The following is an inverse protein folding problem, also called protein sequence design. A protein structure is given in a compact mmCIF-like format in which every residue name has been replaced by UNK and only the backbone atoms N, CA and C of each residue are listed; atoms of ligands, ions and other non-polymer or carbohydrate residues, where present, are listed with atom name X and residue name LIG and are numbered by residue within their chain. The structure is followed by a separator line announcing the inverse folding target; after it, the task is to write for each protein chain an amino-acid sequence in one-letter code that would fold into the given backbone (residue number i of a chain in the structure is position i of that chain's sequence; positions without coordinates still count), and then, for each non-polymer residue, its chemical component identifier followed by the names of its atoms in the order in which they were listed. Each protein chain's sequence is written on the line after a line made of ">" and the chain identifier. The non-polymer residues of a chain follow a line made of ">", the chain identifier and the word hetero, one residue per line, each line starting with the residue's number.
data_IF_477243498092
#
_entry.id   IF_477243498092
#
_cell.length_a   1.000
_cell.length_b   1.000
_cell.length_c   1.000
_cell.angle_alpha   90.00
_cell.angle_beta   90.00
_cell.angle_gamma   90.00
#
_symmetry.space_group_name_H-M   'P 1'
#
loop_
_entity.id
_entity.type
_entity.pdbx_description
1 polymer ?
#
# COMPACT_ATOMS: atom_id res chain seq x y z
N UNK A 1 2.90 19.50 13.21
CA UNK A 1 3.88 21.03 12.45
C UNK A 1 3.14 22.30 11.98
N UNK A 2 1.88 21.99 11.37
CA UNK A 2 1.52 23.23 10.78
C UNK A 2 0.51 23.76 11.63
N UNK A 3 -0.55 23.02 12.76
CA UNK A 3 -1.27 22.79 14.06
C UNK A 3 -0.46 24.22 14.89
N UNK A 4 0.78 23.70 14.95
CA UNK A 4 1.90 24.22 16.05
C UNK A 4 2.62 25.72 15.53
N UNK A 5 1.75 26.35 13.92
CA UNK A 5 2.05 26.95 12.99
C UNK A 5 3.73 27.37 12.67
N UNK A 6 4.34 25.84 12.07
CA UNK A 6 5.53 26.18 12.44
C UNK A 6 5.63 25.74 10.95
N UNK A 7 5.12 24.99 10.18
CA UNK A 7 4.89 24.76 8.59
C UNK A 7 4.13 25.88 7.76
N UNK A 8 3.37 25.77 6.93
CA UNK A 8 2.55 26.02 6.02
C UNK A 8 1.34 24.84 5.89
N UNK A 9 0.43 24.66 5.41
CA UNK A 9 -0.48 23.77 5.04
C UNK A 9 0.32 22.95 4.46
N UNK A 10 0.05 21.11 4.93
CA UNK A 10 0.85 20.06 4.27
C UNK A 10 0.01 19.38 3.60
N UNK A 11 -1.39 19.23 3.12
CA UNK A 11 -2.33 18.82 2.20
C UNK A 11 -2.32 19.61 0.94
N UNK A 12 -0.90 19.47 0.21
CA UNK A 12 -0.72 20.31 -1.21
C UNK A 12 0.18 19.39 -2.01
N UNK A 13 -0.18 18.94 -3.34
CA UNK A 13 0.40 18.59 -4.56
C UNK A 13 1.46 19.88 -4.96
N UNK A 14 1.09 21.23 -4.94
CA UNK A 14 2.42 22.01 -5.34
C UNK A 14 3.41 22.01 -4.77
N UNK A 15 4.36 22.34 -5.68
CA UNK A 15 5.73 22.71 -5.59
C UNK A 15 6.61 24.12 -5.46
N UNK A 16 5.58 24.98 -5.77
CA UNK A 16 5.28 26.60 -6.28
C UNK A 16 5.04 26.98 -4.83
N UNK A 17 5.15 28.62 -4.81
CA UNK A 17 4.47 29.53 -3.76
C UNK A 17 3.88 30.61 -4.99
N UNK A 18 3.28 31.20 -4.59
CA UNK A 18 2.80 32.59 -5.31
C UNK A 18 3.47 33.23 -5.52
N UNK A 19 2.98 34.31 -6.82
CA UNK A 19 3.80 35.34 -7.16
C UNK A 19 3.76 36.30 -6.15
N UNK A 20 2.85 36.67 -5.22
CA UNK A 20 2.44 37.90 -4.32
C UNK A 20 3.68 37.10 -3.56
N UNK A 21 4.15 35.98 -2.80
CA UNK A 21 4.86 35.71 -1.86
C UNK A 21 6.34 35.81 -2.23
N UNK A 22 6.69 36.21 -2.99
CA UNK A 22 8.63 36.53 -3.23
C UNK A 22 8.85 37.28 -2.83
N UNK A 23 8.27 38.40 -2.11
CA UNK A 23 9.22 39.26 -1.50
C UNK A 23 8.94 38.84 0.26
N UNK A 24 8.63 37.74 0.43
CA UNK A 24 8.28 36.90 1.72
C UNK A 24 10.14 36.19 1.68
N UNK A 25 10.05 35.64 0.41
CA UNK A 25 11.16 33.83 0.39
C UNK A 25 12.28 34.60 0.63
N UNK A 26 13.12 35.70 0.70
CA UNK A 26 14.68 35.79 2.00
C UNK A 26 13.84 35.67 3.21
N UNK A 27 12.65 36.06 3.97
CA UNK A 27 12.52 35.93 5.07
C UNK A 27 12.68 34.68 5.84
N UNK A 28 11.72 33.79 4.88
CA UNK A 28 11.59 32.45 4.80
C UNK A 28 13.27 31.33 4.52
N UNK A 29 13.60 32.11 3.91
CA UNK A 29 15.02 31.13 3.72
C UNK A 29 16.24 31.32 5.11
N UNK A 30 15.83 32.93 5.26
CA UNK A 30 16.21 33.33 6.51
C UNK A 30 16.18 32.17 8.23
N UNK A 31 15.05 32.25 8.26
CA UNK A 31 14.17 31.27 9.02
C UNK A 31 14.81 30.05 8.76
N UNK A 32 14.43 29.64 7.71
CA UNK A 32 15.38 27.86 7.52
C UNK A 32 16.76 27.40 7.76
N UNK A 33 17.85 28.94 6.98
CA UNK A 33 19.04 28.70 7.56
C UNK A 33 19.43 28.61 9.20
N UNK A 34 18.34 29.35 9.95
CA UNK A 34 18.18 29.50 11.54
C UNK A 34 17.72 27.73 11.99
N UNK A 35 16.71 27.28 11.30
CA UNK A 35 16.10 26.08 11.59
C UNK A 35 17.49 25.03 11.74
N UNK A 36 18.28 24.69 10.51
CA UNK A 36 19.12 24.29 10.07
C UNK A 36 20.67 24.79 10.94
N UNK A 37 20.96 25.30 11.48
CA UNK A 37 21.76 25.61 11.74
C UNK A 37 23.01 26.28 11.03
N UNK A 38 22.72 26.68 9.53
CA UNK A 38 23.84 27.23 8.48
C UNK A 38 23.62 28.64 8.67
N UNK A 39 24.76 28.71 7.35
CA UNK A 39 24.64 30.55 7.43
C UNK A 39 23.58 30.48 6.27
N UNK A 40 23.26 31.80 6.16
CA UNK A 40 21.78 32.47 5.42
C UNK A 40 22.81 32.39 4.02
N UNK A 41 21.89 32.46 2.55
CA UNK A 41 22.31 32.11 1.55
C UNK A 41 22.64 33.66 1.24
N UNK A 42 23.77 33.82 0.62
CA UNK A 42 24.24 35.37 -0.24
C UNK A 42 23.23 35.86 -1.02
N UNK A 43 22.71 34.84 -1.80
CA UNK A 43 21.70 35.15 -2.92
C UNK A 43 20.53 34.24 -2.64
N UNK A 44 19.36 35.02 -2.61
CA UNK A 44 18.15 34.02 -2.62
C UNK A 44 17.61 33.95 -3.72
N UNK A 45 17.44 33.05 -4.96
CA UNK A 45 16.56 33.01 -5.85
C UNK A 45 15.08 32.92 -5.93
N UNK A 46 14.51 33.99 -5.46
CA UNK A 46 12.79 33.73 -4.97
C UNK A 46 12.07 33.67 -6.17
N UNK A 47 12.16 34.07 -7.39
CA UNK A 47 11.54 33.80 -8.26
C UNK A 47 11.63 32.33 -9.02
N UNK A 48 12.69 31.44 -8.37
CA UNK A 48 11.87 30.39 -8.91
C UNK A 48 11.61 29.41 -8.39
N UNK A 49 11.15 29.91 -7.60
CA UNK A 49 9.99 28.81 -6.54
C UNK A 49 8.50 29.61 -6.47
N UNK A 50 8.86 30.82 -6.54
CA UNK A 50 7.25 31.83 -7.28
C UNK A 50 6.45 31.26 -8.46
N UNK A 51 5.65 31.32 -8.75
CA UNK A 51 4.93 30.69 -9.83
C UNK A 51 3.52 30.31 -9.69
N UNK A 52 2.65 31.76 -9.72
CA UNK A 52 0.82 31.02 -9.33
C UNK A 52 0.18 30.38 -10.68
N UNK A 53 1.14 30.10 -11.61
CA UNK A 53 0.13 29.17 -12.85
C UNK A 53 0.55 27.54 -12.30
N UNK A 54 1.30 27.51 -11.48
CA UNK A 54 1.78 25.87 -10.80
C UNK A 54 1.61 25.77 -9.13
N UNK A 55 0.50 26.78 -8.90
CA UNK A 55 -0.04 26.64 -7.86
C UNK A 55 -1.05 25.85 -7.93
N UNK A 56 -1.79 24.84 -6.68
CA UNK A 56 -3.15 24.16 -7.38
C UNK A 56 -3.56 24.89 -5.98
N UNK A 57 -4.74 24.45 -5.33
CA UNK A 57 -5.29 24.77 -4.10
C UNK A 57 -4.87 25.33 -2.88
N UNK A 58 -3.11 24.79 -2.95
CA UNK A 58 -2.57 25.43 -1.77
C UNK A 58 -1.34 25.03 -3.02
N UNK A 59 -0.13 26.40 -2.03
CA UNK A 59 1.31 26.30 -2.21
C UNK A 59 1.45 25.61 -1.81
N UNK A 60 3.27 25.31 -2.21
CA UNK A 60 4.39 24.70 -1.45
C UNK A 60 4.06 24.41 -0.08
N UNK A 61 4.64 23.46 0.73
CA UNK A 61 5.28 23.44 2.40
C UNK A 61 6.45 24.21 2.57
N UNK A 62 6.33 25.35 3.33
CA UNK A 62 7.65 25.97 3.73
C UNK A 62 7.76 25.89 4.94
N UNK A 63 8.62 26.59 6.08
CA UNK A 63 8.56 26.98 6.96
C UNK A 63 8.17 28.57 7.28
N UNK A 64 7.45 28.59 8.33
CA UNK A 64 6.45 29.75 8.51
C UNK A 64 7.96 30.67 8.83
N UNK A 65 7.82 31.93 9.06
CA UNK A 65 8.20 33.16 9.89
C UNK A 65 8.97 32.91 11.12
N UNK A 66 7.38 32.85 11.64
CA UNK A 66 7.52 32.16 13.19
C UNK A 66 8.51 31.19 13.55
N UNK A 67 8.85 30.12 12.71
CA UNK A 67 9.64 29.05 12.97
C UNK A 67 11.26 28.93 13.55
N UNK A 68 11.24 30.05 12.26
CA UNK A 68 13.16 30.81 12.97
C UNK A 68 12.76 31.44 14.39
N UNK A 69 11.83 31.03 14.91
CA UNK A 69 12.34 32.48 16.46
C UNK A 69 11.54 30.48 17.28
N UNK A 70 11.47 29.92 16.88
CA UNK A 70 11.19 28.69 17.77
C UNK A 70 12.60 27.61 18.31
N UNK A 71 12.79 27.26 19.37
CA UNK A 71 13.48 26.68 20.14
C UNK A 71 13.60 25.05 19.30
N UNK A 72 14.36 24.84 18.47
CA UNK A 72 14.09 23.65 17.43
C UNK A 72 14.24 22.74 18.29
N UNK A 73 15.39 22.39 19.14
CA UNK A 73 16.05 21.95 20.03
C UNK A 73 15.22 21.27 20.56
N UNK A 74 14.39 21.89 21.28
CA UNK A 74 13.07 21.52 22.40
C UNK A 74 11.91 20.65 21.20
N UNK A 75 12.06 20.32 20.34
CA UNK A 75 11.05 19.66 19.68
C UNK A 75 11.26 18.54 19.69
N UNK A 76 10.09 17.52 19.97
CA UNK A 76 10.42 15.66 19.25
C UNK A 76 11.19 15.70 18.43
N UNK A 77 12.02 14.42 18.22
CA UNK A 77 12.96 14.10 17.17
C UNK A 77 12.32 14.14 16.02
N UNK A 78 11.29 13.74 15.78
CA UNK A 78 10.67 13.13 14.47
C UNK A 78 10.29 14.90 14.19
N UNK A 79 9.34 15.54 15.05
CA UNK A 79 8.82 17.02 14.48
C UNK A 79 10.29 17.89 14.11
N UNK A 80 11.02 18.05 14.90
CA UNK A 80 12.80 18.17 14.75
C UNK A 80 13.11 18.40 13.29
N UNK A 81 12.97 16.74 12.80
CA UNK A 81 13.58 16.66 11.34
C UNK A 81 12.86 16.82 10.47
N UNK A 82 11.82 17.01 10.98
CA UNK A 82 10.43 16.87 9.87
C UNK A 82 10.83 18.51 9.55
N UNK A 83 10.60 19.53 10.53
CA UNK A 83 10.67 20.78 10.50
C UNK A 83 12.30 21.14 9.44
N UNK A 84 13.02 20.78 9.61
CA UNK A 84 14.44 20.54 9.31
C UNK A 84 14.76 20.14 7.72
N UNK A 85 13.79 18.99 7.27
CA UNK A 85 13.63 18.35 6.33
C UNK A 85 12.98 20.07 5.16
N UNK A 86 11.84 20.08 5.92
CA UNK A 86 11.41 21.22 5.02
C UNK A 86 12.00 22.62 4.86
N UNK A 87 12.77 22.59 5.88
CA UNK A 87 13.88 23.79 5.80
C UNK A 87 14.59 23.93 5.13
N UNK A 88 15.31 22.69 4.52
CA UNK A 88 16.72 22.15 3.67
C UNK A 88 16.07 22.20 2.58
N UNK A 89 14.95 21.79 2.10
CA UNK A 89 13.99 21.92 0.80
C UNK A 89 13.59 23.30 0.34
N UNK A 90 13.60 24.34 1.06
CA UNK A 90 13.12 25.97 0.85
C UNK A 90 14.75 26.28 0.72
N UNK A 91 16.13 25.83 1.46
CA UNK A 91 17.35 26.27 1.54
C UNK A 91 17.92 25.63 0.07
N UNK A 92 17.62 24.50 -0.30
CA UNK A 92 17.87 23.89 -1.67
C UNK A 92 16.95 24.29 -2.94
N UNK A 93 15.69 24.97 -2.75
CA UNK A 93 15.14 25.44 -3.73
C UNK A 93 15.59 26.84 -4.26
N UNK A 94 16.10 27.68 -2.95
CA UNK A 94 16.37 28.82 -3.31
C UNK A 94 17.55 29.76 -3.67
N UNK A 95 18.16 28.21 -3.25
CA UNK A 95 20.30 28.36 -3.62
C UNK A 95 20.48 28.81 -5.38
N UNK A 96 22.17 28.86 -4.80
CA UNK A 96 22.68 28.71 -6.36
C UNK A 96 23.23 27.40 -6.97
N UNK A 97 23.16 27.39 -8.48
CA UNK A 97 23.05 26.53 -8.91
C UNK A 97 24.67 25.37 -8.80
N UNK A 98 24.63 24.33 -8.61
CA UNK A 98 25.59 23.67 -8.77
C UNK A 98 26.42 23.71 -9.78
N UNK A 99 27.77 24.17 -9.44
CA UNK A 99 28.14 24.37 -10.71
C UNK A 99 29.77 23.40 -10.85
N UNK A 100 30.36 22.64 -11.83
CA UNK A 100 31.24 21.65 -11.94
C UNK A 100 32.10 22.01 -13.23
N UNK A 101 32.62 21.59 -13.36
CA UNK A 101 33.79 21.43 -14.42
C UNK A 101 33.96 19.59 -15.10
N UNK A 102 33.02 19.94 -16.16
CA UNK A 102 33.28 17.87 -16.40
C UNK A 102 34.67 17.87 -17.47
N UNK A 103 35.37 16.54 -17.38
CA UNK A 103 36.45 16.26 -18.05
C UNK A 103 35.93 15.21 -18.65
N UNK A 104 35.66 14.87 -20.06
CA UNK A 104 35.14 13.71 -20.57
C UNK A 104 36.27 13.06 -21.26
N UNK A 105 36.84 11.87 -21.76
CA UNK A 105 38.30 11.75 -22.27
C UNK A 105 37.60 10.15 -22.52
N UNK A 106 38.18 10.00 -23.83
CA UNK A 106 37.38 8.73 -24.89
C UNK A 106 38.78 8.33 -25.48
N UNK A 107 39.19 6.76 -24.78
CA UNK A 107 40.09 6.15 -24.92
C UNK A 107 39.89 4.76 -26.08
N UNK A 108 41.36 4.85 -26.68
CA UNK A 108 40.99 3.70 -27.76
C UNK A 108 42.08 2.44 -27.42
N UNK A 109 41.77 1.31 -27.14
CA UNK A 109 42.33 -0.01 -26.42
C UNK A 109 41.70 -0.93 -26.98
N UNK A 110 43.03 -1.60 -28.02
CA UNK A 110 42.65 -3.25 -28.61
C UNK A 110 41.43 -3.16 -29.59
N UNK A 111 41.41 -1.87 -30.28
CA UNK A 111 40.44 -1.36 -31.46
C UNK A 111 38.92 -1.08 -30.65
N UNK A 112 38.64 -1.15 -29.67
CA UNK A 112 37.91 -0.48 -28.93
C UNK A 112 37.63 0.69 -28.05
N UNK A 113 36.52 1.57 -28.03
CA UNK A 113 36.48 2.44 -27.13
C UNK A 113 35.61 2.36 -25.59
N UNK A 114 36.82 3.34 -25.16
CA UNK A 114 36.43 3.36 -23.51
C UNK A 114 36.16 4.92 -23.06
N UNK A 115 35.21 5.08 -22.50
CA UNK A 115 34.73 6.45 -21.96
C UNK A 115 34.57 6.64 -20.28
N UNK A 116 35.73 7.76 -19.91
CA UNK A 116 35.54 7.82 -18.52
C UNK A 116 35.05 9.66 -18.21
N UNK A 117 34.35 9.95 -17.27
CA UNK A 117 34.26 11.04 -16.61
C UNK A 117 34.37 11.67 -15.34
N UNK A 118 35.08 12.92 -15.29
CA UNK A 118 35.45 13.50 -14.16
C UNK A 118 34.77 14.68 -13.81
N UNK A 119 34.89 14.93 -12.75
CA UNK A 119 33.96 16.02 -12.12
C UNK A 119 34.78 17.17 -11.14
N UNK A 120 34.91 18.02 -11.51
CA UNK A 120 35.91 19.35 -10.53
C UNK A 120 34.74 19.87 -10.06
N UNK A 121 34.37 20.07 -8.68
CA UNK A 121 33.45 20.93 -8.10
C UNK A 121 34.15 22.21 -8.37
N UNK A 122 33.38 23.07 -8.99
CA UNK A 122 33.81 24.66 -8.51
C UNK A 122 32.53 25.53 -7.63
N UNK A 123 31.30 25.26 -7.91
CA UNK A 123 30.77 25.21 -6.85
C UNK A 123 29.59 24.90 -6.15
N UNK A 124 29.69 24.26 -4.98
CA UNK A 124 28.71 23.54 -4.17
C UNK A 124 26.95 23.65 -4.62
N UNK A 125 27.17 25.21 -4.24
CA UNK A 125 25.72 26.10 -4.65
C UNK A 125 24.33 25.39 -3.40
N UNK A 126 23.11 24.92 -4.34
CA UNK A 126 22.22 24.87 -3.46
C UNK A 126 22.58 23.24 -2.41
N UNK A 127 23.59 22.07 -3.15
CA UNK A 127 23.61 20.72 -2.63
C UNK A 127 24.34 21.02 -1.24
N UNK A 128 25.49 22.61 -1.04
CA UNK A 128 25.80 22.84 0.19
C UNK A 128 24.37 22.23 1.67
N UNK A 129 23.59 22.81 1.22
CA UNK A 129 22.36 22.76 2.31
C UNK A 129 21.73 20.78 1.65
N UNK A 130 22.49 19.83 1.30
CA UNK A 130 22.10 18.46 1.54
C UNK A 130 22.87 17.76 2.59
N UNK A 131 22.18 16.69 3.46
CA UNK A 131 22.44 16.06 4.16
C UNK A 131 23.20 14.54 3.73
N UNK A 132 23.33 14.43 2.25
CA UNK A 132 23.47 13.36 1.66
C UNK A 132 25.21 13.34 1.75
N UNK A 133 25.78 12.26 2.12
CA UNK A 133 27.38 11.66 1.85
C UNK A 133 27.54 11.83 0.35
N UNK A 134 28.09 13.22 0.19
CA UNK A 134 29.20 13.06 -1.83
C UNK A 134 29.50 11.71 -1.68
N UNK A 135 28.85 10.81 -2.66
CA UNK A 135 29.37 9.23 -2.91
C UNK A 135 30.98 9.55 -3.95
N UNK A 136 32.07 9.53 -3.37
CA UNK A 136 33.32 9.52 -3.91
C UNK A 136 33.86 8.86 -5.33
N UNK A 137 32.65 8.25 -5.64
CA UNK A 137 33.23 7.36 -6.94
C UNK A 137 32.50 8.10 -8.11
N UNK A 138 31.52 9.43 -7.61
CA UNK A 138 30.93 10.32 -8.77
C UNK A 138 30.96 11.56 -8.64
N UNK A 139 32.50 11.87 -8.14
CA UNK A 139 32.89 13.21 -7.87
C UNK A 139 34.17 12.91 -7.79
N UNK A 140 34.85 12.20 -8.50
CA UNK A 140 36.33 11.68 -9.15
C UNK A 140 36.90 13.06 -10.07
N UNK A 141 37.66 13.37 -9.60
CA UNK A 141 38.50 14.41 -10.51
C UNK A 141 39.29 13.24 -11.43
N UNK A 142 39.59 13.82 -12.99
CA UNK A 142 40.46 13.00 -13.65
C UNK A 142 41.63 13.83 -12.99
N UNK A 143 42.81 12.65 -13.99
CA UNK A 143 44.86 13.59 -13.97
C UNK A 143 44.40 14.65 -14.73
N UNK A 144 44.93 15.80 -14.32
CA UNK A 144 45.62 16.34 -15.26
C UNK A 144 46.48 16.39 -16.72
N UNK A 145 46.49 17.18 -17.20
CA UNK A 145 47.22 16.88 -18.38
C UNK A 145 47.33 16.05 -19.46
N UNK A 146 46.08 15.39 -19.97
CA UNK A 146 45.63 14.30 -20.69
C UNK A 146 44.77 15.27 -21.84
N UNK A 147 46.00 15.03 -22.84
CA UNK A 147 45.98 15.36 -24.40
C UNK A 147 45.51 14.74 -25.09
N UNK A 148 44.74 14.68 -26.01
CA UNK A 148 44.70 14.02 -27.87
C UNK A 148 45.78 13.76 -28.41
N UNK A 149 46.06 12.33 -28.36
CA UNK A 149 47.14 11.54 -29.31
C UNK A 149 47.75 11.27 -28.12
N UNK A 150 47.77 11.66 -26.80
CA UNK A 150 48.42 11.09 -25.27
C UNK A 150 48.32 9.67 -25.70
N UNK A 151 48.93 8.80 -25.34
CA UNK A 151 48.96 7.19 -25.34
C UNK A 151 49.48 6.98 -23.56
N UNK A 152 48.57 6.12 -23.09
CA UNK A 152 48.00 5.88 -21.66
C UNK A 152 48.44 4.22 -21.87
N UNK A 153 49.44 3.83 -20.54
CA UNK A 153 49.80 2.41 -20.21
C UNK A 153 48.14 2.00 -19.90
N UNK A 154 48.18 0.61 -20.09
CA UNK A 154 47.38 -0.78 -19.67
C UNK A 154 48.41 -1.03 -18.22
N UNK A 155 47.55 -1.30 -16.77
CA UNK A 155 48.08 -1.52 -16.21
C UNK A 155 48.00 -3.44 -15.85
N UNK A 156 46.52 -2.77 -15.99
CA UNK A 156 45.26 -4.06 -15.87
C UNK A 156 44.45 -4.31 -16.52
N UNK A 157 43.70 -5.58 -16.40
CA UNK A 157 42.37 -5.85 -17.80
C UNK A 157 41.56 -7.00 -16.78
N UNK A 158 40.00 -6.63 -16.03
CA UNK A 158 39.66 -7.25 -15.51
C UNK A 158 38.30 -7.87 -16.43
N UNK A 159 37.73 -9.07 -16.01
CA UNK A 159 36.33 -9.30 -16.38
C UNK A 159 35.41 -9.16 -15.48
N UNK A 160 34.46 -8.08 -15.23
CA UNK A 160 33.87 -8.02 -14.58
C UNK A 160 32.25 -8.92 -14.82
N UNK A 161 32.17 -9.91 -14.40
CA UNK A 161 31.03 -10.83 -14.06
C UNK A 161 29.99 -10.10 -13.46
N UNK A 162 28.80 -10.14 -14.18
CA UNK A 162 27.84 -9.68 -13.68
C UNK A 162 26.30 -10.96 -13.41
N UNK A 163 25.08 -10.48 -12.80
CA UNK A 163 24.17 -11.53 -13.15
C UNK A 163 22.92 -9.86 -13.04
N UNK A 164 21.63 -10.54 -13.60
CA UNK A 164 20.59 -9.27 -13.42
C UNK A 164 19.85 -10.12 -11.92
N UNK A 165 18.93 -9.21 -11.57
CA UNK A 165 18.35 -8.71 -10.20
C UNK A 165 17.11 -8.69 -11.08
N UNK A 166 16.18 -9.74 -9.62
CA UNK A 166 14.68 -9.33 -9.80
C UNK A 166 14.34 -7.83 -9.03
N UNK A 167 13.30 -7.34 -9.81
CA UNK A 167 12.88 -5.86 -9.56
C UNK A 167 12.43 -5.87 -7.76
N UNK A 168 13.13 -4.74 -6.97
CA UNK A 168 12.60 -4.77 -5.68
C UNK A 168 11.18 -4.66 -5.59
N UNK A 169 11.00 -5.29 -4.23
CA UNK A 169 9.71 -5.00 -3.35
C UNK A 169 9.78 -3.57 -3.53
N UNK A 170 8.37 -2.84 -2.94
CA UNK A 170 7.99 -1.72 -2.89
C UNK A 170 8.10 -1.68 -1.07
N UNK A 171 8.80 -0.46 -0.58
CA UNK A 171 8.86 0.13 0.78
C UNK A 171 7.66 1.09 0.10
N UNK A 172 7.25 1.60 1.40
CA UNK A 172 6.11 2.86 2.04
C UNK A 172 6.36 4.01 0.68
N UNK A 173 7.72 4.52 0.95
CA UNK A 173 8.16 5.43 0.22
C UNK A 173 7.95 5.01 -1.64
N UNK A 174 8.94 4.15 -2.05
CA UNK A 174 8.44 3.98 -3.65
C UNK A 174 6.77 3.01 -3.82
N UNK A 175 6.26 3.08 -2.93
CA UNK A 175 4.57 2.60 -3.25
C UNK A 175 4.46 3.88 -3.57
N UNK A 176 4.47 4.79 -2.44
CA UNK A 176 4.06 6.25 -2.50
C UNK A 176 4.15 6.92 -3.53
N UNK A 177 5.17 6.61 -4.21
CA UNK A 177 6.16 7.51 -5.23
C UNK A 177 5.39 6.72 -6.44
N UNK A 178 4.90 5.79 -6.49
CA UNK A 178 4.15 4.73 -7.28
C UNK A 178 2.79 5.35 -7.33
N UNK A 179 2.10 5.34 -6.55
CA UNK A 179 0.79 5.77 -6.15
C UNK A 179 0.68 7.50 -6.99
N UNK A 180 1.52 8.30 -7.20
CA UNK A 180 1.25 9.58 -7.34
C UNK A 180 1.62 9.45 -9.16
N UNK A 181 2.18 8.47 -9.67
CA UNK A 181 2.36 8.32 -11.13
C UNK A 181 2.17 7.34 -11.54
N UNK A 182 0.86 6.58 -11.00
CA UNK A 182 0.21 5.52 -11.82
C UNK A 182 -0.65 6.10 -12.59
N UNK A 183 -0.84 5.26 -13.83
CA UNK A 183 -1.43 5.46 -14.98
C UNK A 183 -0.96 7.12 -15.83
N UNK A 184 0.07 7.13 -15.41
CA UNK A 184 0.71 8.57 -15.69
C UNK A 184 1.16 8.86 -17.38
N UNK A 185 1.20 7.19 -17.76
CA UNK A 185 1.65 7.38 -18.95
C UNK A 185 0.72 7.15 -20.22
N UNK A 186 -0.22 7.17 -19.78
CA UNK A 186 -1.64 6.78 -20.40
C UNK A 186 -2.61 8.08 -19.95
N UNK A 187 -2.02 8.99 -19.56
CA UNK A 187 -3.09 10.42 -19.25
C UNK A 187 -2.46 11.69 -20.51
N UNK A 188 -3.25 12.53 -20.80
CA UNK A 188 -2.24 13.60 -21.79
C UNK A 188 -1.27 14.51 -20.59
N UNK A 189 -0.91 14.82 -20.91
CA UNK A 189 0.37 15.74 -20.42
C UNK A 189 -0.26 16.81 -19.49
N UNK A 190 -1.38 17.67 -19.81
CA UNK A 190 -1.96 18.66 -19.62
C UNK A 190 -2.66 17.86 -18.33
N UNK A 191 -3.09 16.92 -18.01
CA UNK A 191 -3.56 16.04 -16.66
C UNK A 191 -2.81 17.11 -15.46
N UNK A 192 -3.79 17.77 -15.09
CA UNK A 192 -3.25 18.67 -13.66
C UNK A 192 -3.24 17.62 -12.30
N UNK A 193 -3.64 16.69 -12.48
CA UNK A 193 -3.73 15.73 -11.27
C UNK A 193 -3.17 13.90 -12.03
N UNK A 194 -2.31 13.11 -11.74
CA UNK A 194 -1.61 12.60 -12.21
C UNK A 194 -1.97 11.20 -10.92
N UNK A 195 -1.90 9.35 -10.99
CA UNK A 195 -1.76 8.82 -10.37
C UNK A 195 -3.20 8.95 -9.48
N UNK A 196 -3.06 7.93 -8.56
CA UNK A 196 -4.05 7.12 -7.68
C UNK A 196 -4.24 7.82 -6.24
N UNK A 197 -5.55 8.37 -5.86
CA UNK A 197 -5.54 9.25 -4.35
C UNK A 197 -4.86 10.48 -4.73
N UNK A 198 -4.57 11.21 -3.36
CA UNK A 198 -4.18 12.73 -3.06
C UNK A 198 -3.50 12.22 -1.44
N UNK A 199 -2.62 13.31 -1.66
CA UNK A 199 -1.97 13.44 -0.67
C UNK A 199 -2.22 13.15 0.67
N UNK A 200 -3.25 13.91 1.00
CA UNK A 200 -4.28 13.63 2.31
C UNK A 200 -4.42 12.07 2.72
N UNK A 201 -4.63 11.11 1.42
CA UNK A 201 -5.40 9.84 1.60
C UNK A 201 -4.66 8.45 1.37
N UNK A 202 -3.23 8.38 0.46
CA UNK A 202 -2.27 7.57 -0.20
C UNK A 202 -1.79 6.99 1.37
N UNK A 203 -1.29 7.66 2.17
CA UNK A 203 -0.30 6.95 3.64
C UNK A 203 -1.90 6.09 4.32
N UNK A 204 -3.20 6.92 4.38
CA UNK A 204 -4.46 6.40 4.87
C UNK A 204 -4.49 4.65 4.29
N UNK A 205 -4.56 5.02 3.01
CA UNK A 205 -4.94 3.61 2.24
C UNK A 205 -3.84 2.71 2.32
N UNK A 206 -2.44 2.84 2.31
CA UNK A 206 -1.76 2.10 2.77
C UNK A 206 -1.90 1.69 4.32
N UNK A 207 -2.09 2.06 5.50
CA UNK A 207 -2.22 1.87 6.06
C UNK A 207 -3.66 0.78 6.81
N UNK A 208 -4.72 1.14 5.80
CA UNK A 208 -5.98 0.23 5.07
C UNK A 208 -5.73 -0.98 5.17
N UNK A 209 -4.81 -0.86 4.04
CA UNK A 209 -4.44 -2.51 3.52
C UNK A 209 -3.57 -3.59 4.13
N UNK A 210 -2.53 -2.16 5.43
CA UNK A 210 -2.05 -3.38 5.85
C UNK A 210 -3.00 -3.94 7.44
N UNK A 211 -3.55 -2.94 8.05
CA UNK A 211 -4.18 -3.46 8.85
C UNK A 211 -5.81 -4.78 8.63
N UNK A 212 -6.23 -4.52 7.78
CA UNK A 212 -6.86 -5.55 6.81
C UNK A 212 -6.46 -6.88 6.59
N UNK A 213 -4.63 -6.66 6.47
CA UNK A 213 -3.92 -7.81 6.22
C UNK A 213 -3.92 -8.33 5.03
N UNK A 214 -4.55 -7.08 4.06
CA UNK A 214 -3.67 -7.38 2.58
C UNK A 214 -2.19 -7.76 1.99
N UNK A 215 -1.13 -6.51 3.09
CA UNK A 215 -0.06 -6.38 3.14
C UNK A 215 0.69 -6.38 3.81
N UNK A 216 2.00 -6.65 4.31
CA UNK A 216 2.55 -6.93 5.61
C UNK A 216 3.70 -6.31 5.30
N UNK A 217 4.09 -5.88 6.78
CA UNK A 217 5.70 -4.91 6.96
C UNK A 217 6.57 -6.35 6.71
N UNK A 218 7.34 -6.46 6.00
CA UNK A 218 8.52 -7.49 6.01
C UNK A 218 10.07 -6.68 6.32
N UNK A 219 10.51 -6.76 7.28
CA UNK A 219 11.80 -6.26 7.61
C UNK A 219 12.88 -6.93 7.16
N UNK A 220 13.69 -6.50 6.22
CA UNK A 220 14.39 -7.32 5.52
C UNK A 220 16.22 -6.39 5.27
N UNK A 221 17.11 -6.59 6.20
CA UNK A 221 18.36 -5.71 6.38
C UNK A 221 17.82 -4.40 6.87
N UNK A 222 18.57 -3.32 6.29
CA UNK A 222 17.90 -1.90 6.39
C UNK A 222 16.57 -1.32 6.06
N UNK A 223 15.75 -2.40 5.36
CA UNK A 223 14.90 -1.71 4.36
C UNK A 223 13.61 -2.69 5.50
N UNK A 224 12.33 -1.88 5.01
CA UNK A 224 10.80 -2.48 5.50
C UNK A 224 10.26 -2.49 3.57
N UNK A 225 10.02 -3.51 3.29
CA UNK A 225 9.28 -4.18 2.36
C UNK A 225 7.83 -4.23 2.46
N UNK A 226 6.64 -4.08 1.75
CA UNK A 226 5.49 -4.22 1.85
C UNK A 226 5.69 -5.42 0.61
N UNK A 227 4.86 -6.51 1.36
CA UNK A 227 4.77 -8.01 0.98
C UNK A 227 3.07 -8.34 0.42
N UNK A 228 2.95 -8.70 -0.82
CA UNK A 228 0.94 -8.84 -0.17
C UNK A 228 1.07 -10.09 0.54
N UNK A 229 0.00 -10.58 1.55
CA UNK A 229 -0.39 -11.41 1.72
C UNK A 229 -0.74 -12.72 1.20
N UNK A 230 -1.08 -13.85 1.63
CA UNK A 230 -1.65 -14.75 0.83
C UNK A 230 -3.10 -14.08 0.42
N UNK A 231 -4.31 -13.61 1.58
CA UNK A 231 -5.05 -12.85 1.20
C UNK A 231 -5.67 -12.07 0.25
N UNK A 232 -4.26 -11.07 0.15
CA UNK A 232 -3.64 -9.93 -0.86
C UNK A 232 -4.03 -10.65 -1.94
N UNK A 233 -2.96 -11.62 -2.48
CA UNK A 233 -2.71 -11.72 -3.81
C UNK A 233 -4.37 -13.04 -4.30
N UNK A 234 -4.60 -13.51 -3.00
CA UNK A 234 -6.12 -14.45 -3.56
C UNK A 234 -7.15 -13.44 -4.10
N UNK A 235 -7.28 -11.83 -3.20
CA UNK A 235 -8.15 -11.09 -3.59
C UNK A 235 -8.18 -10.47 -5.18
N UNK A 236 -6.68 -10.20 -5.14
CA UNK A 236 -6.39 -9.90 -6.55
C UNK A 236 -6.51 -10.39 -7.58
N UNK A 237 -6.26 -11.64 -7.52
CA UNK A 237 -6.68 -12.98 -8.09
C UNK A 237 -8.03 -13.18 -8.99
N UNK A 238 -8.99 -12.55 -8.32
CA UNK A 238 -10.43 -13.00 -7.83
C UNK A 238 -11.47 -11.62 -8.51
N UNK A 239 -10.84 -10.43 -8.58
CA UNK A 239 -10.99 -9.29 -8.92
C UNK A 239 -10.95 -9.02 -10.25
N UNK A 240 -12.40 -8.65 -10.82
CA UNK A 240 -12.56 -8.20 -12.52
C UNK A 240 -11.22 -7.44 -12.48
N UNK A 241 -10.24 -7.61 -14.09
CA UNK A 241 -9.05 -6.58 -14.10
C UNK A 241 -9.37 -4.98 -14.30
N UNK A 242 -10.55 -4.87 -14.70
CA UNK A 242 -10.97 -3.56 -14.71
C UNK A 242 -10.95 -2.78 -13.19
N UNK A 243 -11.25 -3.26 -12.25
CA UNK A 243 -11.41 -2.60 -10.71
C UNK A 243 -9.78 -2.87 -10.43
N UNK A 244 -8.62 -3.13 -11.23
CA UNK A 244 -7.77 -3.49 -10.15
C UNK A 244 -6.53 -2.44 -11.20
N UNK A 245 -7.12 -1.74 -12.17
CA UNK A 245 -7.05 -0.55 -12.87
C UNK A 245 -6.12 0.50 -12.74
N UNK A 246 -4.85 1.09 -12.44
CA UNK A 246 -5.11 2.94 -11.87
C UNK A 246 -5.70 3.24 -13.12
N UNK A 247 -5.17 3.18 -14.29
CA UNK A 247 -6.41 3.74 -15.39
C UNK A 247 -7.86 4.27 -14.88
N UNK A 248 -8.39 3.47 -14.67
CA UNK A 248 -10.17 3.50 -14.14
C UNK A 248 -10.05 4.40 -13.24
N UNK A 249 -9.37 4.63 -12.16
CA UNK A 249 -9.53 5.40 -11.10
C UNK A 249 -8.85 7.06 -12.06
N UNK A 250 -7.99 7.23 -12.68
CA UNK A 250 -7.21 8.37 -13.77
C UNK A 250 -8.47 9.40 -14.44
N UNK A 251 -9.35 8.22 -15.15
CA UNK A 251 -10.25 8.42 -15.88
C UNK A 251 -11.39 8.86 -14.76
N UNK A 252 -11.69 8.39 -13.88
CA UNK A 252 -12.59 9.03 -12.87
C UNK A 252 -12.18 10.30 -12.11
N UNK A 253 -10.86 10.91 -11.91
CA UNK A 253 -10.37 11.70 -10.82
C UNK A 253 -10.41 12.95 -12.78
N UNK A 254 -9.88 12.39 -13.87
CA UNK A 254 -10.11 13.49 -14.89
C UNK A 254 -12.01 13.81 -14.63
N UNK A 255 -13.08 12.75 -15.03
CA UNK A 255 -14.09 13.17 -15.07
C UNK A 255 -14.91 14.09 -13.64
N UNK A 256 -14.06 13.82 -12.76
CA UNK A 256 -14.49 14.61 -11.91
C UNK A 256 -14.19 16.39 -12.07
N UNK A 257 -13.23 16.49 -12.32
CA UNK A 257 -12.36 18.00 -12.90
C UNK A 257 -13.84 18.29 -13.84
N UNK A 258 -14.20 17.68 -15.04
CA UNK A 258 -14.90 18.09 -16.03
C UNK A 258 -16.29 18.32 -15.18
N UNK A 259 -16.94 17.45 -14.19
CA UNK A 259 -18.06 17.92 -13.61
C UNK A 259 -17.85 19.28 -12.49
N UNK A 260 -16.47 19.47 -12.12
CA UNK A 260 -16.09 21.35 -11.41
C UNK A 260 -16.04 22.07 -12.67
N UNK A 261 -15.66 21.93 -13.80
CA UNK A 261 -15.62 22.83 -14.65
C UNK A 261 -16.91 23.06 -15.18
N UNK A 262 -18.13 22.20 -14.70
CA UNK A 262 -19.32 21.93 -15.63
C UNK A 262 -19.32 21.67 -17.01
N UNK A 263 -18.22 21.45 -17.65
CA UNK A 263 -18.49 20.01 -18.89
C UNK A 263 -18.78 19.43 -18.87
N UNK A 264 -19.20 18.10 -17.64
CA UNK A 264 -19.85 17.22 -17.94
C UNK A 264 -20.89 17.33 -16.73
N UNK A 265 -22.12 17.26 -16.25
CA UNK A 265 -23.07 17.27 -15.72
C UNK A 265 -22.67 15.85 -14.39
N UNK A 266 -23.02 16.37 -13.47
CA UNK A 266 -23.16 15.60 -12.32
C UNK A 266 -23.78 13.97 -12.15
N UNK A 267 -25.16 14.19 -12.73
CA UNK A 267 -25.71 13.09 -13.10
C UNK A 267 -25.57 12.01 -14.13
N UNK A 268 -24.97 12.35 -14.94
CA UNK A 268 -24.02 11.62 -16.22
C UNK A 268 -22.78 11.01 -15.71
N UNK A 269 -21.99 11.37 -15.26
CA UNK A 269 -21.03 10.67 -14.55
C UNK A 269 -21.63 9.67 -13.26
N UNK A 270 -22.69 10.22 -12.27
CA UNK A 270 -22.64 8.96 -11.68
C UNK A 270 -24.28 8.00 -12.54
N UNK A 271 -24.40 8.39 -13.41
CA UNK A 271 -25.36 6.82 -14.61
C UNK A 271 -24.47 6.02 -14.64
N UNK A 272 -23.15 6.44 -15.41
CA UNK A 272 -21.83 5.87 -15.75
C UNK A 272 -21.25 4.78 -14.39
N UNK A 273 -20.91 5.72 -13.30
CA UNK A 273 -20.78 4.78 -12.81
C UNK A 273 -21.94 3.59 -12.10
N UNK A 274 -23.10 3.92 -12.04
CA UNK A 274 -24.52 2.85 -12.20
C UNK A 274 -24.32 2.01 -13.10
N UNK A 275 -24.09 1.83 -14.19
CA UNK A 275 -24.03 1.61 -15.58
C UNK A 275 -23.00 0.08 -15.19
N UNK A 276 -21.79 0.87 -14.66
CA UNK A 276 -21.00 -0.34 -14.58
C UNK A 276 -20.80 -1.17 -13.44
N UNK A 277 -21.04 -0.82 -12.46
CA UNK A 277 -21.86 -1.50 -11.14
C UNK A 277 -23.03 -2.39 -11.71
N UNK A 278 -23.71 -2.05 -12.09
CA UNK A 278 -25.20 -2.88 -12.59
C UNK A 278 -24.36 -4.04 -13.67
N UNK A 279 -23.31 -3.95 -14.68
CA UNK A 279 -22.74 -5.07 -15.69
C UNK A 279 -21.55 -5.79 -14.92
N UNK A 280 -21.12 -5.59 -13.95
CA UNK A 280 -20.15 -5.91 -13.04
C UNK A 280 -20.99 -6.83 -11.99
N UNK A 281 -21.92 -6.55 -11.74
CA UNK A 281 -22.92 -7.48 -10.25
C UNK A 281 -23.66 -8.79 -11.52
N UNK A 282 -23.76 -7.95 -12.58
CA UNK A 282 -24.41 -9.08 -13.83
C UNK A 282 -23.89 -9.78 -14.32
N UNK A 283 -22.62 -9.78 -14.66
CA UNK A 283 -21.76 -10.48 -14.88
C UNK A 283 -20.85 -11.68 -14.34
N UNK A 284 -20.59 -11.10 -13.40
CA UNK A 284 -19.84 -11.47 -12.06
C UNK A 284 -19.78 -13.19 -11.85
N UNK A 285 -19.32 -13.85 -12.88
CA UNK A 285 -19.40 -15.73 -12.34
C UNK A 285 -18.55 -15.69 -11.05
N UNK A 286 -19.00 -16.06 -10.39
CA UNK A 286 -18.38 -17.11 -9.00
C UNK A 286 -16.72 -18.05 -9.83
N UNK A 287 -16.01 -17.43 -9.40
CA UNK A 287 -14.75 -17.92 -9.98
C UNK A 287 -14.39 -19.44 -9.71
N UNK A 288 -14.49 -20.34 -9.87
CA UNK A 288 -13.96 -22.14 -9.85
C UNK A 288 -12.64 -22.57 -8.95
N UNK A 289 -13.16 -22.75 -8.35
CA UNK A 289 -11.72 -22.84 -7.20
C UNK A 289 -11.76 -21.65 -6.30
N UNK A 290 -12.37 -20.36 -6.12
CA UNK A 290 -12.11 -19.24 -5.09
C UNK A 290 -12.24 -19.82 -3.65
N UNK A 291 -12.86 -20.81 -3.26
CA UNK A 291 -13.06 -21.66 -1.70
C UNK A 291 -11.36 -21.75 -1.65
N UNK A 292 -10.80 -22.42 -2.68
CA UNK A 292 -9.20 -22.76 -2.28
C UNK A 292 -8.15 -21.56 -2.28
N UNK A 293 -9.19 -20.42 -2.68
CA UNK A 293 -7.82 -18.97 -2.40
C UNK A 293 -8.27 -18.34 -1.13
N UNK A 294 -9.79 -18.77 -0.54
CA UNK A 294 -10.23 -18.27 0.42
C UNK A 294 -10.47 -19.33 1.91
N UNK A 295 -9.07 -20.11 2.00
CA UNK A 295 -9.53 -21.04 3.07
C UNK A 295 -9.94 -20.41 4.53
N UNK A 296 -11.06 -21.72 5.17
CA UNK A 296 -11.93 -20.98 6.47
C UNK A 296 -11.19 -21.02 7.33
N UNK A 297 -11.01 -20.46 7.69
CA UNK A 297 -10.16 -20.21 9.40
C UNK A 297 -10.71 -20.88 10.59
N UNK A 298 -12.22 -21.71 9.79
CA UNK A 298 -13.13 -22.06 10.99
C UNK A 298 -12.58 -23.56 11.44
N UNK A 299 -12.07 -23.95 12.94
CA UNK A 299 -12.14 -25.68 12.84
C UNK A 299 -12.91 -26.65 12.13
N UNK A 300 -12.53 -27.31 11.46
CA UNK A 300 -13.57 -28.47 11.02
C UNK A 300 -13.59 -29.30 12.40
N UNK A 301 -15.18 -29.36 12.44
CA UNK A 301 -15.42 -30.36 13.57
C UNK A 301 -15.70 -32.02 12.81
N UNK A 302 -15.82 -32.08 11.56
CA UNK A 302 -15.66 -33.24 10.98
C UNK A 302 -15.77 -33.38 9.27
N UNK A 303 -15.78 -34.88 8.67
CA UNK A 303 -16.35 -34.41 6.83
C UNK A 303 -18.04 -34.39 7.19
N UNK A 304 -18.28 -33.85 5.58
CA UNK A 304 -19.61 -33.86 5.59
C UNK A 304 -19.94 -35.37 5.04
N UNK A 305 -20.82 -36.07 5.54
CA UNK A 305 -21.31 -37.62 4.72
C UNK A 305 -22.49 -37.35 3.28
N UNK A 306 -22.87 -36.27 3.02
CA UNK A 306 -23.30 -36.18 1.57
C UNK A 306 -21.78 -35.56 0.37
N UNK A 307 -20.82 -34.67 1.07
CA UNK A 307 -20.18 -34.65 -0.18
C UNK A 307 -18.66 -35.08 0.37
N UNK A 308 -18.21 -35.20 1.45
CA UNK A 308 -16.64 -35.60 1.76
C UNK A 308 -15.88 -34.07 2.50
N UNK A 309 -16.85 -32.55 2.37
CA UNK A 309 -16.13 -31.40 2.70
C UNK A 309 -15.94 -31.26 3.71
N UNK A 310 -15.55 -29.77 4.32
CA UNK A 310 -15.53 -30.13 5.83
C UNK A 310 -16.79 -29.27 6.18
N UNK A 311 -17.16 -29.87 7.71
CA UNK A 311 -18.24 -29.45 8.61
C UNK A 311 -17.57 -28.01 9.73
N UNK A 312 -18.22 -27.22 9.43
CA UNK A 312 -18.00 -26.27 10.65
C UNK A 312 -18.75 -25.55 11.72
N UNK A 313 -18.43 -25.18 12.94
CA UNK A 313 -19.79 -24.87 13.44
C UNK A 313 -20.01 -23.07 13.45
N UNK A 314 -21.05 -22.85 13.25
CA UNK A 314 -21.88 -21.52 13.00
C UNK A 314 -22.40 -21.44 14.61
N UNK A 315 -23.00 -20.08 14.80
CA UNK A 315 -24.38 -19.96 15.91
C UNK A 315 -25.60 -20.83 15.71
N UNK A 316 -25.59 -21.15 14.72
CA UNK A 316 -26.93 -22.23 14.40
C UNK A 316 -26.88 -22.83 14.76
N UNK A 317 -25.95 -24.01 14.35
CA UNK A 317 -25.07 -25.09 14.18
C UNK A 317 -24.34 -25.48 13.43
N UNK A 318 -23.80 -26.76 12.61
CA UNK A 318 -22.73 -27.59 12.49
C UNK A 318 -22.98 -27.49 10.77
N UNK A 319 -22.46 -26.98 10.03
CA UNK A 319 -22.92 -26.51 8.61
C UNK A 319 -21.54 -26.91 7.77
N UNK A 320 -21.76 -27.46 6.64
CA UNK A 320 -20.77 -28.06 5.57
C UNK A 320 -20.84 -26.67 4.85
N UNK A 321 -19.07 -26.30 4.02
CA UNK A 321 -18.99 -25.06 3.65
C UNK A 321 -18.97 -25.48 2.37
N UNK A 322 -18.92 -26.47 1.85
CA UNK A 322 -19.95 -26.36 0.39
C UNK A 322 -20.99 -25.96 0.18
N UNK A 323 -21.08 -24.77 0.07
CA UNK A 323 -22.78 -23.69 0.06
C UNK A 323 -23.31 -25.05 -1.00
N UNK A 324 -22.89 -25.32 -2.24
CA UNK A 324 -24.17 -26.54 -3.01
C UNK A 324 -24.72 -27.55 -2.39
N UNK A 325 -23.99 -28.27 -1.51
CA UNK A 325 -24.34 -29.43 -0.16
C UNK A 325 -25.43 -29.29 0.37
N UNK A 326 -25.47 -27.96 1.26
CA UNK A 326 -26.56 -27.76 2.39
C UNK A 326 -27.11 -28.41 3.21
N UNK A 327 -25.57 -29.06 3.70
CA UNK A 327 -25.85 -30.12 4.85
C UNK A 327 -25.91 -29.40 6.07
N UNK A 328 -26.76 -29.47 7.23
CA UNK A 328 -26.21 -28.71 8.42
C UNK A 328 -27.38 -29.80 9.79
N UNK A 329 -26.47 -29.36 10.94
CA UNK A 329 -26.65 -30.20 12.29
C UNK A 329 -27.39 -29.05 12.97
N UNK A 330 -28.73 -28.87 13.19
CA UNK A 330 -28.89 -27.28 13.99
C UNK A 330 -29.06 -27.91 15.20
N UNK A 331 -28.77 -26.41 15.92
CA UNK A 331 -28.38 -26.90 17.53
C UNK A 331 -29.64 -26.71 17.95
N UNK A 332 -30.39 -26.22 17.32
CA UNK A 332 -31.90 -26.23 17.97
C UNK A 332 -32.98 -27.28 17.11
N UNK A 333 -32.63 -28.33 16.72
CA UNK A 333 -33.30 -29.02 16.12
C UNK A 333 -34.93 -29.75 17.62
N UNK A 334 -35.37 -30.07 16.65
CA UNK A 334 -36.70 -30.62 17.54
C UNK A 334 -36.19 -31.61 18.52
N UNK A 335 -35.50 -32.89 17.77
CA UNK A 335 -35.07 -33.82 18.47
C UNK A 335 -34.25 -33.94 19.49
N UNK A 336 -33.28 -32.94 19.76
CA UNK A 336 -32.35 -32.42 20.75
C UNK A 336 -33.39 -32.08 21.55
N UNK A 337 -33.76 -30.83 21.48
CA UNK A 337 -35.07 -30.16 22.36
C UNK A 337 -35.75 -31.27 23.44
N UNK A 338 -36.36 -31.29 22.19
CA UNK A 338 -37.39 -32.80 23.05
C UNK A 338 -36.62 -33.62 24.03
N UNK A 339 -35.04 -34.31 23.59
CA UNK A 339 -34.46 -34.82 25.08
C UNK A 339 -34.02 -34.07 26.05
N UNK A 340 -34.51 -32.78 25.99
CA UNK A 340 -33.10 -31.88 26.98
C UNK A 340 -31.94 -31.85 27.03
N UNK A 341 -31.99 -32.20 25.39
CA UNK A 341 -30.04 -32.00 25.42
C UNK A 341 -29.53 -31.11 24.26
N UNK A 342 -28.39 -30.81 24.36
CA UNK A 342 -27.91 -29.76 23.40
C UNK A 342 -26.53 -30.24 22.37
N UNK A 343 -26.66 -30.11 21.26
CA UNK A 343 -26.04 -30.30 20.09
C UNK A 343 -25.03 -29.60 20.14
N UNK A 344 -23.46 -30.60 21.04
CA UNK A 344 -22.58 -29.87 21.15
C UNK A 344 -21.77 -30.39 20.28
N UNK A 345 -20.20 -29.66 20.08
CA UNK A 345 -19.20 -30.11 19.22
C UNK A 345 -18.97 -31.37 19.14
N UNK A 346 -19.00 -31.75 20.53
CA UNK A 346 -18.00 -33.21 20.65
C UNK A 346 -19.66 -34.23 20.34
N UNK A 347 -20.79 -33.97 20.18
CA UNK A 347 -21.98 -34.69 19.93
C UNK A 347 -21.59 -34.76 18.15
N UNK A 348 -21.76 -33.68 17.52
CA UNK A 348 -21.67 -33.42 15.81
C UNK A 348 -20.39 -34.11 16.05
N UNK A 349 -19.37 -33.69 15.89
CA UNK A 349 -18.34 -34.34 15.72
C UNK A 349 -18.30 -36.06 15.78
N UNK A 350 -18.53 -36.78 17.24
CA UNK A 350 -19.06 -38.04 17.07
C UNK A 350 -19.95 -38.77 15.90
N UNK A 351 -21.28 -37.78 15.48
CA UNK A 351 -22.19 -38.22 14.50
C UNK A 351 -21.66 -38.16 13.05
N UNK A 352 -20.90 -37.12 13.07
CA UNK A 352 -20.04 -36.77 11.86
C UNK A 352 -19.28 -38.33 11.49
N UNK A 353 -18.29 -38.61 12.54
CA UNK A 353 -17.55 -39.77 12.30
C UNK A 353 -17.96 -41.15 12.34
N UNK A 354 -18.91 -41.25 13.13
CA UNK A 354 -19.25 -42.70 13.27
C UNK A 354 -20.67 -42.77 12.78
N UNK A 355 -21.84 -41.82 12.48
CA UNK A 355 -22.76 -41.74 12.32
C UNK A 355 -23.53 -42.05 13.26
N UNK A 356 -23.14 -42.08 14.94
CA UNK A 356 -23.77 -42.39 15.92
C UNK A 356 -23.33 -41.76 17.14
N UNK A 357 -23.76 -41.73 18.09
CA UNK A 357 -23.03 -41.22 19.56
C UNK A 357 -24.30 -41.49 20.93
N UNK A 358 -23.39 -42.15 21.71
CA UNK A 358 -24.26 -42.16 22.77
C UNK A 358 -24.47 -41.01 23.43
N UNK A 359 -25.55 -40.88 23.77
CA UNK A 359 -26.52 -39.77 24.95
C UNK A 359 -26.69 -40.58 26.18
N UNK A 360 -26.30 -39.67 26.95
CA UNK A 360 -26.70 -40.54 28.72
C UNK A 360 -27.63 -38.86 29.30
N UNK A 361 -28.65 -40.07 29.93
CA UNK A 361 -29.53 -38.56 30.64
C UNK A 361 -30.59 -37.97 29.60
N UNK A 362 -31.03 -38.36 28.64
CA UNK A 362 -31.90 -37.93 27.82
C UNK A 362 -33.32 -38.25 28.35
N UNK A 363 -34.30 -37.23 28.10
CA UNK A 363 -35.74 -37.02 28.86
C UNK A 363 -36.35 -37.52 28.21
N UNK A 364 -37.48 -38.17 28.79
CA UNK A 364 -38.44 -38.87 28.34
C UNK A 364 -39.76 -38.49 28.61
N UNK A 365 -40.24 -37.30 27.38
CA UNK A 365 -41.92 -37.10 27.53
C UNK A 365 -42.93 -37.64 27.62
N UNK A 366 -43.28 -39.10 27.26
CA UNK A 366 -44.05 -40.23 27.97
C UNK A 366 -43.76 -40.82 29.32
N UNK A 367 -42.77 -40.90 29.91
CA UNK A 367 -42.52 -41.12 30.87
C UNK A 367 -42.21 -40.24 32.14
N UNK A 368 -41.34 -39.33 31.97
CA UNK A 368 -40.93 -37.85 32.53
C UNK A 368 -39.58 -38.44 33.32
N UNK A 369 -39.35 -39.19 33.01
CA UNK A 369 -37.78 -39.95 33.38
C UNK A 369 -36.58 -39.88 32.88
N UNK A 370 -35.38 -39.97 32.68
CA UNK A 370 -34.53 -39.65 32.43
C UNK A 370 -33.88 -40.97 31.50
N UNK A 371 -33.16 -41.67 30.98
CA UNK A 371 -32.57 -42.70 30.12
C UNK A 371 -31.28 -42.53 29.30
N UNK A 372 -30.53 -43.57 29.16
CA UNK A 372 -29.86 -44.04 28.15
C UNK A 372 -29.87 -44.12 26.74
N UNK A 373 -29.01 -43.67 25.77
CA UNK A 373 -29.29 -44.18 24.32
C UNK A 373 -28.52 -43.77 23.30
N UNK A 374 -28.42 -44.60 22.38
CA UNK A 374 -27.44 -43.90 21.57
C UNK A 374 -28.73 -43.69 20.36
N UNK A 375 -27.90 -42.38 20.16
CA UNK A 375 -28.58 -41.50 18.88
C UNK A 375 -27.68 -41.80 17.58
N UNK A 376 -28.47 -42.17 16.53
CA UNK A 376 -28.19 -42.40 15.00
C UNK A 376 -28.37 -41.48 13.99
N UNK A 377 -27.87 -40.94 13.52
CA UNK A 377 -27.93 -40.05 12.55
C UNK A 377 -28.76 -40.57 11.00
N UNK A 378 -29.53 -40.24 10.28
CA UNK A 378 -29.89 -40.60 9.07
C UNK A 378 -30.07 -39.58 8.10
N UNK A 379 -29.12 -39.79 7.44
CA UNK A 379 -29.56 -38.33 6.85
C UNK A 379 -29.39 -38.76 5.01
N UNK A 380 -31.09 -38.02 4.55
CA UNK A 380 -31.58 -38.96 2.90
C UNK A 380 -31.23 -37.71 2.23
N UNK A 381 -29.92 -37.11 1.94
CA UNK A 381 -29.81 -36.03 1.54
C UNK A 381 -29.99 -34.81 1.09
N UNK A 382 -31.65 -34.75 1.19
CA UNK A 382 -32.24 -33.41 1.55
C UNK A 382 -32.70 -33.03 3.32
N UNK A 383 -32.84 -33.76 4.12
CA UNK A 383 -32.82 -33.24 5.81
C UNK A 383 -31.73 -34.45 6.50
N UNK A 384 -31.42 -34.06 7.53
CA UNK A 384 -30.88 -34.88 8.63
C UNK A 384 -31.66 -35.17 9.85
N UNK A 385 -32.18 -36.34 9.96
CA UNK A 385 -33.01 -37.08 11.52
C UNK A 385 -32.13 -37.54 11.68
N UNK A 386 -32.70 -37.82 13.45
CA UNK A 386 -31.68 -38.69 14.36
C UNK A 386 -33.13 -39.48 14.99
N UNK A 387 -32.49 -40.50 15.16
CA UNK A 387 -33.13 -42.16 15.90
C UNK A 387 -32.55 -42.20 17.17
N UNK A 388 -32.88 -42.97 17.88
CA UNK A 388 -32.67 -43.53 19.12
C UNK A 388 -33.00 -45.02 19.12
N UNK A 389 -31.59 -45.19 19.21
CA UNK A 389 -31.07 -47.23 19.56
C UNK A 389 -31.03 -47.14 20.89
N UNK A 390 -31.58 -48.37 21.82
CA UNK A 390 -31.60 -48.58 23.20
C UNK A 390 -30.88 -50.16 22.90
N UNK A 391 -29.77 -49.68 23.79
CA UNK A 391 -28.94 -51.43 23.81
C UNK A 391 -29.55 -52.35 24.71
N UNK A 392 -30.41 -53.20 24.50
CA UNK A 392 -30.63 -54.08 24.92
C UNK A 392 -31.35 -55.51 23.73
N UNK A 393 -30.38 -55.99 23.18
CA UNK A 393 -29.62 -57.81 22.77
C UNK A 393 -29.34 -56.86 21.25
#
# INVERSE_FOLDING_TARGET
>A
MYEKKLCTYPRTDSRYLTADMEGTVPALTAAAAKICGVAVQDTVLAAQVCNSAKVTDHHAIVPTEGAGRTDVEALPAGEREILRLVARGLLCATGSSYRYQETAVTLSCGGNQFSVKGKAITDPGWKAYQKEKADPSKESVLPDGLTEGMTLPVTAATIKEGKTTAPKHYTEDTLLSAMETAGAKDMSEDAERKGIGTPATRAGILEKLVSTGFVERKKQKKATNLIPTQIGVSLITVLPEQLQSPLLTAEWEHQLKEVERGEVKPSEFMDGICNMLRDLVGTYKVIDGSQVLFPSDRETVGKCPRCGGAVTERKQGFFCENAGCRFALWKNSKFFTAKKKNLTKSVAASLLRDGRVKLTGCYSEKTGKTYDATVVMEDTGEKTNFKLVFGNG
#
